data_IF_834511365103
#
_entry.id   IF_834511365103
#
_cell.length_a   1.000
_cell.length_b   1.000
_cell.length_c   1.000
_cell.angle_alpha   90.00
_cell.angle_beta   90.00
_cell.angle_gamma   90.00
#
_symmetry.space_group_name_H-M   'P 1'
#
loop_
_entity.id
_entity.type
_entity.pdbx_description
1 polymer ?
#
# COMPACT_ATOMS: atom_id res chain seq x y z
N UNK A 1 29.78 14.45 -9.32
CA UNK A 1 28.19 13.68 -9.28
C UNK A 1 27.66 14.89 -8.07
N UNK A 2 26.66 15.51 -8.33
CA UNK A 2 25.94 16.48 -7.68
C UNK A 2 25.66 15.59 -5.76
N UNK A 3 26.31 15.94 -5.09
CA UNK A 3 26.17 15.55 -3.33
C UNK A 3 25.20 15.60 -2.52
N UNK A 4 24.01 16.60 -3.10
CA UNK A 4 22.71 16.78 -2.55
C UNK A 4 21.67 17.24 -3.35
N UNK A 5 20.29 17.09 -3.09
CA UNK A 5 19.13 17.54 -4.27
C UNK A 5 18.56 18.92 -3.27
N UNK A 6 18.12 19.95 -4.19
CA UNK A 6 17.17 20.81 -3.94
C UNK A 6 15.80 20.78 -4.83
N UNK A 7 14.51 19.51 -3.87
CA UNK A 7 13.80 18.73 -4.76
C UNK A 7 12.57 19.85 -5.74
N UNK A 8 12.34 21.61 -4.57
CA UNK A 8 11.54 22.00 -5.36
C UNK A 8 12.24 23.30 -4.91
N UNK A 9 11.45 24.66 -5.87
CA UNK A 9 12.32 25.67 -5.90
C UNK A 9 11.86 27.07 -4.00
N UNK A 10 10.69 26.24 -3.88
CA UNK A 10 10.15 26.55 -2.29
C UNK A 10 11.10 26.23 -1.08
N UNK A 11 11.46 25.32 -1.58
CA UNK A 11 12.24 24.45 -0.65
C UNK A 11 13.37 24.75 0.20
N UNK A 12 13.29 25.23 1.87
CA UNK A 12 14.26 25.72 2.72
C UNK A 12 15.12 24.99 2.95
N UNK A 13 15.45 23.71 2.53
CA UNK A 13 16.22 22.60 2.84
C UNK A 13 16.99 21.58 1.43
N UNK A 14 17.81 21.24 1.60
CA UNK A 14 18.29 20.38 0.70
C UNK A 14 18.23 19.07 1.48
N UNK A 15 18.38 17.95 0.15
CA UNK A 15 18.69 16.31 0.98
C UNK A 15 20.00 16.15 0.47
N UNK A 16 20.75 15.32 1.62
CA UNK A 16 22.37 14.87 1.09
C UNK A 16 22.02 13.61 0.54
N UNK A 17 22.69 13.92 -0.86
CA UNK A 17 22.45 12.51 -1.76
C UNK A 17 23.80 11.65 -1.00
N UNK A 18 25.02 11.76 -0.91
CA UNK A 18 26.34 11.43 -0.03
C UNK A 18 26.28 12.43 1.09
N UNK A 19 26.99 11.78 2.15
CA UNK A 19 27.09 12.30 3.51
C UNK A 19 27.86 13.93 3.53
N UNK A 20 27.25 14.81 3.48
CA UNK A 20 28.46 15.72 3.69
C UNK A 20 29.13 16.02 4.97
N UNK A 21 30.40 16.50 5.15
CA UNK A 21 31.35 16.66 5.84
C UNK A 21 31.04 18.09 6.61
N UNK A 22 31.44 18.43 7.76
CA UNK A 22 31.40 19.65 8.08
C UNK A 22 32.09 20.44 7.86
N UNK A 23 32.12 21.69 7.59
CA UNK A 23 32.57 22.60 6.87
C UNK A 23 32.45 22.78 5.32
N UNK A 24 32.08 21.43 4.39
CA UNK A 24 32.05 21.67 3.10
C UNK A 24 30.97 22.90 2.83
N UNK A 25 31.58 23.50 1.66
CA UNK A 25 31.00 24.37 0.98
C UNK A 25 29.82 23.64 -0.82
N UNK A 26 28.56 23.89 -0.59
CA UNK A 26 27.76 23.35 -1.28
C UNK A 26 26.99 24.39 -2.01
N UNK A 27 26.69 24.73 -2.95
CA UNK A 27 25.98 25.74 -4.30
C UNK A 27 25.13 25.72 -4.76
N UNK A 28 23.44 26.12 -4.15
CA UNK A 28 22.60 25.77 -4.31
C UNK A 28 21.78 26.88 -4.99
N UNK A 29 20.51 26.28 -6.02
CA UNK A 29 19.92 27.28 -6.90
C UNK A 29 19.32 27.97 -5.96
N UNK A 30 18.37 29.17 -6.03
CA UNK A 30 17.38 30.05 -5.57
C UNK A 30 17.32 31.20 -5.92
N UNK A 31 16.00 30.75 -6.61
CA UNK A 31 15.41 31.77 -7.85
C UNK A 31 16.10 31.91 -8.92
N UNK A 32 16.79 32.89 -9.81
CA UNK A 32 17.19 33.09 -10.88
C UNK A 32 18.58 32.90 -10.84
N UNK A 33 19.38 33.09 -9.00
CA UNK A 33 20.70 33.03 -8.68
C UNK A 33 21.17 31.74 -8.13
N UNK A 34 22.50 31.49 -7.58
CA UNK A 34 23.07 30.61 -6.21
C UNK A 34 23.31 31.09 -5.31
N UNK A 35 23.46 30.29 -4.55
CA UNK A 35 23.96 30.93 -3.14
C UNK A 35 24.46 29.24 -2.80
N UNK A 36 25.79 30.00 -2.11
CA UNK A 36 26.99 29.17 -1.32
C UNK A 36 26.54 29.06 -0.07
N UNK A 37 26.27 27.64 0.75
CA UNK A 37 25.81 27.48 1.86
C UNK A 37 26.90 26.40 2.67
N UNK A 38 27.72 26.94 3.92
CA UNK A 38 28.69 25.76 4.74
C UNK A 38 28.01 24.98 5.24
N UNK A 39 27.97 23.68 5.39
CA UNK A 39 27.53 22.89 6.18
C UNK A 39 28.24 23.47 7.89
N UNK A 40 27.26 23.05 8.74
CA UNK A 40 28.36 23.41 10.21
C UNK A 40 28.30 22.25 10.78
N UNK A 41 28.07 21.17 10.50
CA UNK A 41 28.14 19.68 11.30
C UNK A 41 27.91 18.71 10.08
N UNK A 42 28.11 17.74 10.34
CA UNK A 42 28.31 16.90 9.26
C UNK A 42 26.69 16.24 8.70
N UNK A 43 26.22 16.05 7.33
CA UNK A 43 25.19 15.73 7.26
C UNK A 43 25.25 14.74 7.00
N UNK A 44 24.48 13.18 7.25
CA UNK A 44 24.56 11.62 6.21
C UNK A 44 23.50 11.81 5.47
N UNK A 45 23.79 10.74 4.71
CA UNK A 45 23.09 10.71 3.33
C UNK A 45 21.98 10.37 3.87
N UNK A 46 21.13 11.03 2.95
CA UNK A 46 19.74 10.36 2.80
C UNK A 46 18.79 12.15 3.95
N UNK A 47 19.61 13.10 4.85
CA UNK A 47 19.32 13.66 5.58
C UNK A 47 19.02 15.16 5.16
N UNK A 48 18.70 16.20 5.50
CA UNK A 48 18.24 17.31 5.12
C UNK A 48 19.31 18.43 6.04
N UNK A 49 19.71 19.53 5.02
CA UNK A 49 20.36 20.55 5.63
C UNK A 49 19.93 21.78 5.30
N UNK A 50 19.67 22.86 6.27
CA UNK A 50 19.12 24.35 6.07
C UNK A 50 19.93 24.97 5.26
N UNK A 51 18.98 25.78 4.56
CA UNK A 51 20.15 26.52 3.34
C UNK A 51 19.86 28.12 3.27
N UNK A 52 18.73 28.48 4.55
CA UNK A 52 18.78 29.22 5.13
C UNK A 52 18.46 29.39 6.38
N UNK A 53 18.68 30.27 7.22
CA UNK A 53 18.04 30.20 8.64
C UNK A 53 16.26 30.53 8.96
N UNK A 54 15.90 29.39 9.75
CA UNK A 54 14.40 29.24 9.97
C UNK A 54 14.64 29.74 11.98
N UNK A 55 13.47 30.15 11.49
CA UNK A 55 13.10 30.87 13.21
C UNK A 55 12.16 29.80 13.99
N UNK A 56 12.19 29.77 15.41
CA UNK A 56 11.86 28.96 16.03
C UNK A 56 10.41 29.36 15.43
N UNK A 57 9.55 27.85 15.75
CA UNK A 57 7.84 27.87 15.09
C UNK A 57 7.97 27.83 13.68
N UNK A 58 9.13 28.29 12.88
CA UNK A 58 8.83 28.45 11.74
C UNK A 58 8.90 27.51 10.83
N UNK A 59 8.33 27.24 9.43
CA UNK A 59 8.38 26.16 8.69
C UNK A 59 9.29 25.41 8.09
N UNK A 60 9.22 24.63 8.30
CA UNK A 60 10.38 23.67 7.60
C UNK A 60 9.59 22.73 6.19
N UNK A 61 10.51 23.35 4.94
CA UNK A 61 9.84 22.97 3.87
C UNK A 61 10.52 22.20 2.96
N UNK A 62 9.74 21.39 2.51
CA UNK A 62 10.63 20.17 1.39
C UNK A 62 9.55 19.57 0.80
N UNK A 63 9.32 19.33 -0.59
CA UNK A 63 8.70 19.18 -1.60
C UNK A 63 7.80 19.91 -2.10
N UNK A 64 8.07 21.63 -1.24
CA UNK A 64 7.02 22.51 -2.12
C UNK A 64 6.25 22.78 -0.34
N UNK A 65 6.28 21.68 0.31
CA UNK A 65 4.68 21.87 1.22
C UNK A 65 5.99 21.63 2.89
N UNK A 66 4.80 22.13 3.85
CA UNK A 66 5.58 21.89 5.08
C UNK A 66 5.87 20.73 5.20
N UNK A 67 6.63 20.32 5.90
CA UNK A 67 7.22 19.05 6.68
C UNK A 67 7.30 18.66 7.68
N UNK A 68 6.93 20.22 8.67
CA UNK A 68 7.17 20.51 9.92
C UNK A 68 7.39 21.89 10.61
N UNK A 69 7.40 22.30 11.85
CA UNK A 69 8.05 23.55 12.18
C UNK A 69 9.22 23.09 13.23
N UNK A 70 9.96 24.20 12.96
CA UNK A 70 11.35 24.52 13.90
C UNK A 70 10.99 24.41 15.19
N UNK A 71 11.81 23.75 15.95
CA UNK A 71 11.44 23.21 17.89
C UNK A 71 12.59 24.97 18.49
N UNK A 72 13.24 25.20 17.64
CA UNK A 72 14.31 26.43 17.87
C UNK A 72 14.30 26.90 16.61
N UNK A 73 15.72 28.75 16.86
CA UNK A 73 15.97 28.85 15.67
C UNK A 73 17.10 28.17 14.73
N UNK A 74 17.00 27.65 13.63
CA UNK A 74 17.78 26.47 12.90
C UNK A 74 18.77 27.65 12.24
N UNK A 75 19.96 27.35 12.05
CA UNK A 75 20.90 27.99 11.51
C UNK A 75 21.41 27.74 10.54
N UNK A 76 21.53 28.35 8.71
CA UNK A 76 21.60 28.01 7.71
C UNK A 76 23.07 27.15 7.70
N UNK A 77 22.94 25.67 7.16
CA UNK A 77 24.15 25.08 7.40
C UNK A 77 23.33 23.75 8.00
N UNK A 78 22.83 23.79 8.98
CA UNK A 78 22.58 22.88 10.34
C UNK A 78 22.16 21.72 9.54
N UNK A 79 22.04 20.71 10.39
CA UNK A 79 21.19 19.00 10.33
C UNK A 79 19.94 19.54 10.50
N UNK A 80 19.00 18.77 9.41
CA UNK A 80 17.48 19.20 10.43
C UNK A 80 17.10 17.75 10.16
N UNK A 81 16.69 17.58 11.75
CA UNK A 81 16.43 16.26 12.03
C UNK A 81 15.05 16.46 13.28
N UNK A 82 15.18 15.21 13.56
CA UNK A 82 14.23 15.27 15.03
C UNK A 82 14.52 15.80 16.51
N UNK A 83 15.45 16.20 16.66
CA UNK A 83 16.20 16.89 17.16
C UNK A 83 15.63 18.72 17.04
N UNK A 84 15.55 19.09 16.55
CA UNK A 84 15.11 20.72 15.58
C UNK A 84 13.96 20.59 15.12
N UNK A 85 13.63 19.66 14.39
CA UNK A 85 11.88 19.86 13.96
C UNK A 85 11.02 18.51 14.86
N UNK A 86 9.90 19.49 14.52
CA UNK A 86 8.68 18.80 15.13
C UNK A 86 7.06 18.53 14.28
N UNK A 87 6.79 17.93 14.21
CA UNK A 87 5.23 17.35 13.50
C UNK A 87 4.86 18.85 13.47
N UNK A 88 3.92 19.31 12.15
CA UNK A 88 2.99 20.42 12.43
C UNK A 88 1.63 19.72 12.55
N UNK A 89 1.54 18.20 12.30
CA UNK A 89 -0.36 17.78 12.61
C UNK A 89 -0.66 17.90 14.18
N UNK A 90 -2.21 18.27 13.87
CA UNK A 90 -2.75 18.43 15.07
C UNK A 90 -3.73 17.37 14.98
N UNK A 91 -4.89 17.71 15.44
CA UNK A 91 -6.23 16.97 15.67
C UNK A 91 -6.73 17.30 14.57
N UNK A 92 -8.07 16.61 14.24
CA UNK A 92 -8.66 16.20 13.40
C UNK A 92 -8.88 17.80 12.32
N UNK A 93 -8.65 17.81 11.01
CA UNK A 93 -8.92 19.13 10.35
C UNK A 93 -9.75 19.24 9.47
N UNK A 94 -10.31 19.91 9.06
CA UNK A 94 -11.76 20.26 7.97
C UNK A 94 -11.17 20.81 7.20
N UNK A 95 -11.44 20.57 6.04
CA UNK A 95 -11.22 20.39 4.35
C UNK A 95 -12.00 21.09 3.43
N UNK A 96 -11.45 22.02 2.52
CA UNK A 96 -12.21 22.78 1.61
C UNK A 96 -12.00 21.97 0.29
N UNK A 97 -12.82 21.73 -0.53
CA UNK A 97 -12.71 21.06 -2.13
C UNK A 97 -12.27 21.68 -2.81
N UNK A 98 -10.80 21.77 -3.18
CA UNK A 98 -9.93 22.72 -4.11
C UNK A 98 -9.29 22.14 -5.49
N UNK A 99 -10.25 21.97 -6.58
CA UNK A 99 -10.16 20.79 -7.48
C UNK A 99 -9.17 21.45 -8.21
N UNK A 100 -7.76 20.20 -8.55
CA UNK A 100 -6.78 20.56 -9.11
C UNK A 100 -6.87 19.97 -10.61
N UNK A 101 -6.85 20.90 -11.56
CA UNK A 101 -7.44 20.46 -13.10
C UNK A 101 -6.03 19.38 -13.27
N UNK A 102 -6.47 18.10 -13.79
CA UNK A 102 -6.02 17.29 -14.08
C UNK A 102 -6.19 16.28 -15.81
N UNK A 103 -5.33 16.43 -16.54
CA UNK A 103 -5.32 16.10 -17.62
C UNK A 103 -5.05 14.37 -17.68
N UNK A 104 -6.41 13.66 -18.01
CA UNK A 104 -6.19 12.65 -18.70
C UNK A 104 -5.58 12.52 -19.54
N UNK A 105 -4.56 12.05 -19.87
CA UNK A 105 -4.07 11.41 -20.95
C UNK A 105 -4.56 9.63 -21.51
N UNK A 106 -5.08 9.47 -22.34
CA UNK A 106 -5.57 8.02 -22.78
C UNK A 106 -4.54 8.07 -24.00
N UNK A 107 -3.57 6.68 -24.13
CA UNK A 107 -2.98 6.36 -24.99
C UNK A 107 -3.52 5.47 -25.68
N UNK A 108 -2.43 4.61 -26.58
CA UNK A 108 -3.26 3.73 -27.54
C UNK A 108 -3.52 2.16 -26.28
N UNK A 109 -4.09 1.77 -26.46
CA UNK A 109 -4.74 0.43 -25.92
C UNK A 109 -3.44 -0.88 -26.04
N UNK A 110 -2.83 -1.16 -24.88
CA UNK A 110 -1.81 -1.96 -24.97
C UNK A 110 -1.93 -3.22 -24.19
N UNK A 111 -1.84 -4.25 -24.43
CA UNK A 111 -1.87 -6.01 -23.66
C UNK A 111 -0.82 -6.66 -22.81
N UNK A 112 -0.88 -6.82 -21.64
CA UNK A 112 -0.10 -8.12 -21.06
C UNK A 112 -0.62 -9.35 -21.28
N UNK A 113 0.27 -10.51 -21.21
CA UNK A 113 0.28 -11.89 -21.13
C UNK A 113 -0.58 -12.57 -19.85
N UNK A 114 -1.46 -12.64 -19.89
CA UNK A 114 -2.29 -12.60 -18.33
C UNK A 114 -3.13 -13.81 -18.64
N UNK A 115 -4.18 -14.38 -17.80
CA UNK A 115 -5.07 -15.56 -17.75
C UNK A 115 -6.44 -14.97 -17.32
N UNK A 116 -7.32 -15.11 -18.90
CA UNK A 116 -8.68 -15.20 -18.70
C UNK A 116 -9.57 -16.10 -17.75
N UNK A 117 -10.41 -15.74 -16.90
CA UNK A 117 -10.94 -16.51 -16.14
C UNK A 117 -12.33 -16.70 -16.61
N UNK A 118 -12.83 -17.89 -16.24
CA UNK A 118 -14.41 -18.18 -16.72
C UNK A 118 -15.13 -16.96 -16.63
N UNK A 119 -15.16 -16.45 -14.85
CA UNK A 119 -15.96 -15.65 -13.99
C UNK A 119 -15.99 -14.01 -15.02
N UNK A 120 -14.68 -13.75 -16.04
CA UNK A 120 -14.37 -12.66 -16.79
C UNK A 120 -13.08 -11.77 -16.20
N UNK A 121 -12.48 -12.51 -14.81
CA UNK A 121 -11.58 -11.65 -13.75
C UNK A 121 -10.10 -11.98 -15.02
N UNK A 122 -9.17 -11.31 -14.42
CA UNK A 122 -8.00 -11.59 -15.27
C UNK A 122 -7.01 -11.95 -14.08
N UNK A 123 -6.37 -12.62 -14.04
CA UNK A 123 -4.89 -13.22 -13.50
C UNK A 123 -3.86 -12.53 -14.56
N UNK A 124 -2.37 -12.36 -13.46
CA UNK A 124 -1.28 -12.29 -13.91
C UNK A 124 -0.82 -13.53 -13.28
N UNK A 125 -0.93 -14.44 -12.91
CA UNK A 125 -0.04 -15.63 -12.22
C UNK A 125 -1.26 -16.64 -12.22
N UNK A 126 -0.96 -17.90 -12.11
CA UNK A 126 -1.82 -19.11 -12.25
C UNK A 126 -1.31 -20.34 -10.98
N UNK A 127 -1.57 -19.84 -9.86
CA UNK A 127 -0.63 -20.52 -8.78
C UNK A 127 -2.39 -21.32 -8.30
N UNK A 128 -2.11 -22.38 -7.50
CA UNK A 128 -2.79 -23.13 -6.59
C UNK A 128 -3.07 -22.66 -5.06
N UNK A 129 -4.06 -21.98 -4.33
CA UNK A 129 -3.59 -21.81 -3.34
C UNK A 129 -4.49 -22.35 -2.11
N UNK A 130 -3.64 -22.66 -0.96
CA UNK A 130 -4.11 -23.44 0.09
C UNK A 130 -4.22 -22.54 1.45
N UNK A 131 -5.52 -22.04 1.35
CA UNK A 131 -5.90 -21.24 2.58
C UNK A 131 -6.91 -22.04 3.17
N UNK A 132 -6.17 -21.75 5.14
CA UNK A 132 -6.96 -22.19 6.13
C UNK A 132 -7.53 -21.14 6.70
N UNK A 133 -8.84 -22.02 7.03
CA UNK A 133 -10.26 -21.06 7.69
C UNK A 133 -9.74 -20.52 9.35
N UNK A 134 -8.47 -21.27 9.92
CA UNK A 134 -8.07 -20.64 11.20
C UNK A 134 -6.77 -21.08 11.18
N UNK A 135 -6.23 -20.40 12.16
CA UNK A 135 -4.41 -20.50 12.11
C UNK A 135 -4.05 -21.89 12.95
N UNK A 136 -4.43 -22.62 13.16
CA UNK A 136 -4.48 -23.63 13.84
C UNK A 136 -4.22 -24.99 12.92
N UNK A 137 -4.56 -24.68 11.48
CA UNK A 137 -4.09 -25.52 10.64
C UNK A 137 -2.52 -25.18 9.77
N UNK A 138 -2.70 -24.21 9.86
CA UNK A 138 -1.33 -23.33 8.98
C UNK A 138 0.05 -24.19 8.96
N UNK A 139 0.37 -25.00 9.65
CA UNK A 139 1.49 -25.88 9.60
C UNK A 139 1.01 -27.24 8.79
N UNK A 140 -0.55 -27.51 8.57
CA UNK A 140 -0.87 -28.38 7.74
C UNK A 140 -0.56 -28.23 6.32
N UNK A 141 -1.22 -26.52 6.10
CA UNK A 141 -1.80 -26.29 4.97
C UNK A 141 -0.36 -25.75 4.18
N UNK A 142 0.62 -25.62 5.16
CA UNK A 142 2.40 -25.51 4.40
C UNK A 142 2.41 -26.58 3.85
N UNK A 143 2.33 -27.53 4.68
CA UNK A 143 2.82 -29.28 4.69
C UNK A 143 2.27 -29.87 3.44
N UNK A 144 1.20 -29.32 3.22
CA UNK A 144 0.31 -29.70 1.86
C UNK A 144 1.10 -29.36 0.73
N UNK A 145 1.01 -27.98 0.58
CA UNK A 145 1.57 -27.19 -0.55
C UNK A 145 2.65 -27.42 -0.84
N UNK A 146 3.65 -27.88 0.85
CA UNK A 146 5.29 -28.57 -0.09
C UNK A 146 5.10 -29.38 -0.46
N UNK A 147 3.86 -30.23 -0.12
CA UNK A 147 4.27 -32.11 -0.83
C UNK A 147 3.35 -31.72 -2.21
N UNK A 148 2.69 -30.54 -2.55
CA UNK A 148 1.72 -30.78 -3.90
C UNK A 148 2.70 -29.85 -4.85
N UNK A 149 3.70 -29.24 -4.73
CA UNK A 149 4.82 -28.57 -5.66
C UNK A 149 5.52 -29.59 -6.15
N UNK A 150 5.55 -30.93 -5.65
CA UNK A 150 6.43 -32.02 -6.75
C UNK A 150 5.47 -32.53 -7.73
N UNK A 151 3.66 -32.03 -7.85
CA UNK A 151 2.77 -32.45 -9.24
C UNK A 151 2.91 -31.20 -9.68
N UNK A 152 3.06 -29.81 -9.63
CA UNK A 152 3.34 -29.06 -10.45
C UNK A 152 3.17 -28.97 -11.61
N UNK A 153 2.54 -28.70 -12.91
CA UNK A 153 2.82 -28.88 -14.12
C UNK A 153 1.57 -27.64 -15.43
N UNK A 154 2.24 -27.54 -16.71
CA UNK A 154 1.57 -26.90 -17.60
C UNK A 154 1.99 -25.42 -17.00
N UNK A 155 0.49 -25.20 -17.04
CA UNK A 155 1.11 -23.12 -16.82
C UNK A 155 0.93 -22.89 -15.39
N UNK A 156 0.42 -24.05 -14.56
CA UNK A 156 0.43 -23.80 -13.26
C UNK A 156 1.90 -23.31 -12.43
N UNK A 157 1.76 -22.59 -11.97
CA UNK A 157 3.42 -21.80 -11.73
C UNK A 157 3.83 -22.54 -10.25
N UNK A 158 2.93 -22.29 -9.24
CA UNK A 158 3.20 -22.92 -7.96
C UNK A 158 1.48 -23.39 -7.17
N UNK A 159 2.25 -23.99 -5.98
CA UNK A 159 1.19 -24.29 -4.57
C UNK A 159 1.85 -23.65 -3.51
N UNK A 160 0.74 -22.60 -3.20
CA UNK A 160 1.11 -21.47 -2.10
C UNK A 160 -0.07 -21.66 -0.86
N UNK A 161 0.49 -21.59 0.42
CA UNK A 161 -0.21 -21.65 0.94
C UNK A 161 -0.39 -20.13 2.47
N UNK A 162 -1.47 -19.38 2.40
CA UNK A 162 -1.50 -18.30 3.18
C UNK A 162 -1.87 -18.51 4.23
N UNK A 163 -0.82 -18.99 5.19
CA UNK A 163 -1.06 -19.16 7.26
C UNK A 163 -1.39 -17.52 7.52
N UNK A 164 -2.14 -17.36 8.42
CA UNK A 164 -2.95 -16.35 9.08
C UNK A 164 -2.78 -16.87 10.71
N UNK A 165 -3.03 -15.19 11.90
CA UNK A 165 -2.46 -15.90 13.32
C UNK A 165 -4.06 -15.69 13.72
N UNK A 166 -5.10 -15.82 12.86
CA UNK A 166 -6.46 -15.67 13.43
C UNK A 166 -7.06 -16.90 14.02
N UNK A 167 -7.91 -17.08 15.00
CA UNK A 167 -8.52 -18.22 15.06
C UNK A 167 -9.98 -18.00 15.96
N UNK A 168 -9.86 -19.09 17.13
CA UNK A 168 -12.13 -18.57 17.14
C UNK A 168 -11.63 -17.97 18.75
N UNK A 169 -11.14 -17.24 19.01
CA UNK A 169 -11.18 -16.01 19.86
C UNK A 169 -11.08 -14.73 18.89
N UNK A 170 -11.09 -14.18 17.78
CA UNK A 170 -11.65 -13.16 17.08
C UNK A 170 -13.38 -13.20 17.36
N UNK A 171 -13.61 -12.34 17.72
CA UNK A 171 -15.14 -11.87 17.62
C UNK A 171 -15.51 -10.10 17.22
N UNK A 172 -17.18 -10.46 16.73
CA UNK A 172 -17.60 -9.15 16.15
C UNK A 172 -16.75 -9.04 15.15
N UNK A 173 -16.70 -7.46 14.97
CA UNK A 173 -16.13 -7.42 13.35
C UNK A 173 -14.76 -7.36 12.74
N UNK A 174 -14.17 -7.81 13.64
CA UNK A 174 -12.63 -8.63 13.51
C UNK A 174 -12.94 -10.08 12.89
N UNK A 175 -13.77 -10.53 13.05
CA UNK A 175 -13.81 -11.99 12.60
C UNK A 175 -14.74 -12.13 11.25
N UNK A 176 -15.36 -11.19 10.90
CA UNK A 176 -16.28 -10.49 10.38
C UNK A 176 -15.05 -10.31 8.64
N UNK A 177 -14.03 -8.67 9.27
CA UNK A 177 -13.52 -8.64 8.38
C UNK A 177 -12.55 -10.06 8.15
N UNK A 178 -12.12 -11.07 9.11
CA UNK A 178 -11.44 -11.99 8.63
C UNK A 178 -11.95 -13.05 7.53
N UNK A 179 -13.18 -13.49 7.84
CA UNK A 179 -14.30 -13.97 6.83
C UNK A 179 -14.45 -13.15 5.27
N UNK A 180 -14.42 -12.06 5.28
CA UNK A 180 -14.56 -11.32 4.00
C UNK A 180 -13.12 -11.19 3.01
N UNK A 181 -12.08 -11.09 3.88
CA UNK A 181 -10.23 -10.69 3.08
C UNK A 181 -10.28 -12.30 3.18
N UNK A 182 -10.66 -13.71 3.65
CA UNK A 182 -10.52 -14.79 2.85
C UNK A 182 -11.20 -15.58 2.08
N UNK A 183 -12.81 -15.09 1.39
CA UNK A 183 -13.21 -14.91 0.81
C UNK A 183 -12.92 -13.95 -0.46
N UNK A 184 -12.17 -13.11 -0.31
CA UNK A 184 -11.56 -12.11 -1.08
C UNK A 184 -10.44 -13.25 -1.47
N UNK A 185 -9.71 -13.72 -0.89
CA UNK A 185 -8.14 -14.89 -1.61
C UNK A 185 -9.19 -15.38 -2.82
N UNK A 186 -9.78 -16.50 -1.83
CA UNK A 186 -10.38 -17.57 -2.28
C UNK A 186 -10.74 -17.22 -4.31
N UNK A 187 -11.70 -16.03 -3.87
CA UNK A 187 -12.30 -15.27 -5.18
C UNK A 187 -10.82 -14.73 -6.15
N UNK A 188 -9.60 -14.31 -5.75
CA UNK A 188 -8.65 -14.00 -6.31
C UNK A 188 -8.43 -14.67 -7.50
N UNK A 189 -8.06 -13.65 -8.77
CA UNK A 189 -7.82 -14.42 -10.12
C UNK A 189 -6.67 -15.14 -10.29
N UNK A 190 -5.59 -14.44 -9.51
CA UNK A 190 -4.03 -15.17 -9.54
C UNK A 190 -4.21 -16.74 -9.27
N UNK A 191 -5.13 -16.99 -8.50
CA UNK A 191 -5.38 -18.49 -7.62
C UNK A 191 -6.37 -19.48 -9.08
N UNK A 192 -5.70 -20.19 -9.90
CA UNK A 192 -6.38 -20.74 -11.08
C UNK A 192 -6.84 -22.11 -10.25
N UNK A 193 -6.66 -22.58 -8.94
CA UNK A 193 -7.53 -23.38 -8.27
C UNK A 193 -7.27 -22.70 -6.44
N UNK A 194 -8.50 -23.30 -5.57
CA UNK A 194 -7.90 -22.90 -4.21
C UNK A 194 -8.54 -24.19 -3.79
N UNK A 195 -7.97 -24.62 -2.72
CA UNK A 195 -8.08 -25.59 -1.42
C UNK A 195 -8.59 -24.90 -0.19
N UNK A 196 -9.65 -24.83 0.00
CA UNK A 196 -10.18 -24.04 1.18
C UNK A 196 -9.89 -25.35 2.25
N UNK A 197 -9.12 -25.23 3.82
CA UNK A 197 -8.51 -26.15 4.42
C UNK A 197 -8.91 -25.60 5.92
N UNK A 198 -10.44 -26.16 6.37
CA UNK A 198 -10.87 -25.57 7.44
C UNK A 198 -10.18 -27.09 8.73
N UNK A 199 -10.30 -26.80 9.95
CA UNK A 199 -9.84 -27.69 11.24
C UNK A 199 -11.29 -28.66 11.31
N UNK A 200 -12.50 -27.83 11.88
CA UNK A 200 -13.60 -28.55 11.63
C UNK A 200 -14.04 -28.16 13.15
N UNK A 201 -13.67 -27.72 14.02
CA UNK A 201 -14.28 -27.25 15.55
C UNK A 201 -14.21 -25.93 15.40
N UNK A 202 -13.56 -24.76 14.52
CA UNK A 202 -13.44 -23.37 14.22
C UNK A 202 -14.59 -22.25 14.30
N UNK A 203 -14.97 -21.51 14.83
CA UNK A 203 -16.60 -20.58 14.41
C UNK A 203 -16.56 -20.04 13.17
N UNK A 204 -15.42 -19.75 12.58
CA UNK A 204 -15.45 -19.52 10.67
C UNK A 204 -14.90 -21.01 9.88
N UNK A 205 -15.90 -21.85 10.35
CA UNK A 205 -15.54 -23.15 9.21
C UNK A 205 -15.86 -22.86 8.51
N UNK A 206 -15.90 -24.11 7.50
CA UNK A 206 -16.38 -23.79 5.86
C UNK A 206 -18.18 -23.49 5.28
N UNK A 207 -18.89 -23.77 6.34
CA UNK A 207 -20.65 -23.80 5.97
C UNK A 207 -20.45 -22.33 6.30
N UNK A 208 -19.88 -21.77 7.40
CA UNK A 208 -20.40 -20.21 7.79
C UNK A 208 -19.53 -19.07 7.23
N UNK A 209 -18.63 -19.62 6.15
CA UNK A 209 -17.38 -19.25 4.62
C UNK A 209 -17.83 -18.92 3.71
N UNK A 210 -18.50 -20.25 3.28
CA UNK A 210 -19.18 -20.33 1.81
C UNK A 210 -20.22 -19.11 1.56
N UNK A 211 -21.21 -18.10 2.40
CA UNK A 211 -22.00 -17.50 1.94
C UNK A 211 -21.27 -15.98 2.20
N UNK A 212 -20.12 -16.03 2.47
CA UNK A 212 -19.14 -14.66 1.85
C UNK A 212 -18.43 -14.86 0.49
N UNK A 213 -18.01 -16.33 0.19
CA UNK A 213 -17.25 -16.66 -0.93
C UNK A 213 -18.42 -16.26 -2.37
N UNK A 214 -19.87 -16.20 -2.16
CA UNK A 214 -20.54 -16.26 -3.02
C UNK A 214 -20.59 -17.68 -3.99
N UNK A 215 -21.30 -16.89 -5.08
CA UNK A 215 -21.32 -18.20 -6.29
C UNK A 215 -19.59 -18.34 -6.83
N UNK A 216 -19.08 -19.39 -6.92
CA UNK A 216 -17.84 -19.85 -7.26
C UNK A 216 -17.77 -21.71 -7.45
N UNK A 217 -17.12 -21.51 -8.79
CA UNK A 217 -16.71 -22.86 -9.52
C UNK A 217 -16.11 -24.10 -8.85
N UNK A 218 -17.08 -25.14 -8.70
CA UNK A 218 -16.67 -26.43 -7.92
C UNK A 218 -15.64 -27.12 -8.55
N UNK A 219 -15.24 -26.58 -9.73
CA UNK A 219 -13.61 -26.98 -10.47
C UNK A 219 -12.51 -26.81 -10.03
N UNK A 220 -12.66 -25.01 -9.27
CA UNK A 220 -11.53 -24.13 -9.28
C UNK A 220 -11.22 -24.22 -7.74
N UNK A 221 -12.89 -24.34 -6.67
CA UNK A 221 -12.97 -24.52 -5.17
C UNK A 221 -13.08 -25.41 -4.91
N UNK A 222 -12.23 -25.98 -4.23
CA UNK A 222 -12.54 -27.40 -3.11
C UNK A 222 -12.52 -27.12 -1.45
N UNK A 223 -12.93 -28.03 -1.02
CA UNK A 223 -13.24 -27.79 0.21
C UNK A 223 -12.23 -29.14 1.13
N UNK A 224 -12.12 -28.80 2.75
CA UNK A 224 -11.60 -30.32 3.09
C UNK A 224 -11.48 -29.94 4.29
N UNK A 225 -12.44 -30.36 5.91
CA UNK A 225 -11.86 -30.63 6.71
C UNK A 225 -10.91 -31.34 7.46
N UNK A 226 -10.24 -31.43 7.92
CA UNK A 226 -8.75 -32.04 8.61
C UNK A 226 -9.56 -33.18 9.57
N UNK A 227 -10.28 -32.88 11.08
CA UNK A 227 -11.18 -33.76 11.34
C UNK A 227 -11.53 -34.45 11.06
N UNK A 228 -12.43 -34.44 9.21
CA UNK A 228 -13.03 -35.43 9.04
C UNK A 228 -12.07 -36.84 8.45
N UNK A 229 -10.87 -36.26 8.08
CA UNK A 229 -10.20 -37.23 7.57
C UNK A 229 -8.80 -37.98 8.25
N UNK A 230 -8.69 -39.46 8.10
CA UNK A 230 -7.27 -40.57 8.82
C UNK A 230 -6.34 -39.95 8.20
N UNK A 231 -6.02 -39.06 6.98
CA UNK A 231 -4.65 -38.07 6.30
C UNK A 231 -5.00 -37.07 5.68
N UNK A 232 -5.34 -35.99 6.14
CA UNK A 232 -5.71 -34.56 5.61
C UNK A 232 -4.67 -34.38 5.01
N UNK A 233 -3.42 -34.81 4.74
CA UNK A 233 -2.28 -34.39 3.92
C UNK A 233 -2.61 -35.20 2.72
N UNK A 234 -2.59 -36.26 2.89
CA UNK A 234 -2.47 -37.30 1.77
C UNK A 234 -4.22 -36.85 0.87
N UNK A 235 -5.18 -36.78 1.41
CA UNK A 235 -6.24 -36.40 0.84
C UNK A 235 -6.30 -34.93 0.04
N UNK A 236 -5.52 -34.03 1.04
CA UNK A 236 -6.01 -32.52 0.26
C UNK A 236 -5.11 -32.33 -0.97
N UNK A 237 -3.05 -33.59 -1.21
CA UNK A 237 -2.69 -33.69 -2.14
C UNK A 237 -3.50 -33.95 -3.49
N UNK A 238 -4.36 -35.09 -3.10
CA UNK A 238 -4.85 -36.03 -4.38
C UNK A 238 -5.65 -34.86 -4.94
N UNK A 239 -6.11 -33.79 -3.55
CA UNK A 239 -7.51 -32.55 -4.29
C UNK A 239 -6.98 -32.03 -5.10
N UNK A 240 -5.37 -31.37 -4.60
CA UNK A 240 -4.77 -30.43 -5.33
C UNK A 240 -4.63 -30.73 -6.72
N UNK A 241 -3.85 -32.23 -6.76
CA UNK A 241 -3.86 -32.79 -8.43
C UNK A 241 -4.71 -32.46 -9.00
N UNK A 242 -5.90 -32.47 -8.57
CA UNK A 242 -7.12 -32.39 -9.76
C UNK A 242 -7.44 -31.13 -9.76
N UNK A 243 -7.08 -30.16 -8.90
CA UNK A 243 -7.31 -28.87 -8.88
C UNK A 243 -5.39 -27.91 -10.05
N UNK A 244 -4.98 -28.84 -10.17
CA UNK A 244 -3.71 -28.14 -10.67
C UNK A 244 -4.05 -29.09 -12.67
N UNK A 245 -4.74 -30.29 -11.96
CA UNK A 245 -4.86 -30.60 -13.83
C UNK A 245 -6.15 -29.45 -14.46
N UNK A 246 -6.90 -28.98 -13.43
CA UNK A 246 -8.03 -27.53 -14.04
C UNK A 246 -6.97 -26.14 -14.54
N UNK A 247 -6.46 -26.36 -13.62
CA UNK A 247 -5.72 -24.69 -13.85
C UNK A 247 -4.83 -24.81 -14.89
N UNK A 248 -3.86 -25.86 -15.47
CA UNK A 248 -3.13 -26.27 -16.13
C UNK A 248 -3.89 -26.02 -17.64
N UNK A 249 -4.97 -25.93 -17.41
CA UNK A 249 -5.65 -26.05 -19.11
C UNK A 249 -5.73 -24.02 -19.39
N UNK A 250 -5.67 -23.31 -18.50
CA UNK A 250 -5.52 -22.38 -18.92
C UNK A 250 -4.29 -21.54 -19.71
N UNK A 251 -3.63 -20.97 -20.45
CA UNK A 251 -2.94 -20.17 -21.39
C UNK A 251 -2.86 -18.84 -20.81
N UNK A 252 -1.73 -18.19 -21.11
CA UNK A 252 -1.38 -16.79 -21.35
C UNK A 252 -1.79 -16.20 -23.14
N UNK A 253 -2.63 -15.18 -22.47
CA UNK A 253 -3.05 -14.81 -24.08
C UNK A 253 -2.65 -13.62 -23.82
N UNK A 254 -2.74 -12.39 -24.82
CA UNK A 254 -3.02 -10.98 -25.02
C UNK A 254 -4.42 -10.53 -24.14
N UNK A 255 -4.03 -9.67 -23.26
CA UNK A 255 -5.28 -9.05 -22.50
C UNK A 255 -5.01 -7.80 -21.90
N UNK A 256 -6.24 -6.72 -22.56
CA UNK A 256 -6.10 -5.18 -22.46
C UNK A 256 -5.44 -5.00 -20.92
N UNK A 257 -4.35 -4.12 -21.03
CA UNK A 257 -3.70 -3.73 -19.53
C UNK A 257 -5.34 -2.60 -18.53
N UNK A 258 -6.22 -2.54 -19.28
CA UNK A 258 -7.23 -2.03 -18.42
C UNK A 258 -7.57 -2.79 -17.35
N UNK A 259 -7.46 -4.57 -17.61
CA UNK A 259 -7.64 -5.21 -16.80
C UNK A 259 -6.94 -5.37 -15.21
N UNK A 260 -5.29 -4.32 -15.83
CA UNK A 260 -5.04 -4.85 -14.71
C UNK A 260 -5.20 -3.85 -13.45
N UNK A 261 -4.98 -4.26 -11.92
CA UNK A 261 -4.89 -3.53 -11.33
C UNK A 261 -3.60 -3.93 -10.10
N UNK A 262 -3.33 -2.88 -9.61
CA UNK A 262 -1.74 -2.99 -8.95
C UNK A 262 -1.96 -2.31 -7.82
N UNK A 263 -1.89 -3.32 -6.91
CA UNK A 263 -1.97 -2.52 -5.50
C UNK A 263 -0.29 -1.94 -5.03
N UNK A 264 -0.23 -0.40 -4.43
CA UNK A 264 1.05 0.37 -3.64
C UNK A 264 1.30 -0.21 -2.79
N UNK A 265 2.51 -0.23 -2.05
CA UNK A 265 3.08 -0.42 -0.93
C UNK A 265 4.40 0.01 -0.77
N UNK A 266 4.30 0.34 0.70
CA UNK A 266 6.10 0.82 1.36
C UNK A 266 6.44 -0.25 1.66
N UNK A 267 7.63 -0.54 1.46
CA UNK A 267 8.33 -1.16 1.51
C UNK A 267 9.45 -1.64 3.10
N UNK A 268 10.02 -0.17 2.77
CA UNK A 268 10.77 0.70 3.89
C UNK A 268 10.63 1.85 3.25
N UNK A 269 10.86 2.78 3.85
CA UNK A 269 10.89 4.32 4.09
C UNK A 269 12.44 5.29 4.55
N UNK A 270 13.16 5.48 4.04
CA UNK A 270 13.96 6.62 4.39
C UNK A 270 14.04 8.02 3.50
N UNK A 271 15.03 8.82 3.44
CA UNK A 271 15.38 10.21 2.83
C UNK A 271 15.53 10.31 1.53
N UNK A 272 15.87 8.99 0.96
CA UNK A 272 16.01 9.11 -0.44
C UNK A 272 14.84 8.15 -1.10
N UNK A 273 14.14 7.65 -0.94
CA UNK A 273 12.97 6.93 -1.29
C UNK A 273 11.98 7.80 -1.43
N UNK A 274 11.60 8.75 -0.98
CA UNK A 274 10.54 10.08 -1.29
C UNK A 274 11.06 10.85 -2.49
N UNK A 275 12.52 10.29 -3.00
CA UNK A 275 12.87 11.20 -3.99
C UNK A 275 13.54 10.10 -5.41
N UNK A 276 13.00 8.88 -4.99
CA UNK A 276 13.99 7.62 -6.16
C UNK A 276 12.80 7.18 -6.16
N UNK A 277 12.20 5.77 -5.54
CA UNK A 277 11.60 5.13 -5.38
C UNK A 277 10.02 5.23 -5.89
N UNK A 278 9.38 6.38 -4.67
CA UNK A 278 8.34 6.98 -4.41
C UNK A 278 7.76 7.54 -5.67
N UNK A 279 8.54 8.61 -6.52
CA UNK A 279 8.29 9.28 -7.60
C UNK A 279 8.33 8.18 -8.64
N UNK A 280 9.40 6.84 -9.00
CA UNK A 280 9.45 5.83 -9.67
C UNK A 280 8.17 5.24 -10.07
N UNK A 281 7.33 4.81 -9.06
CA UNK A 281 6.43 4.72 -8.60
C UNK A 281 4.92 5.36 -9.28
N UNK A 282 5.21 6.50 -8.80
CA UNK A 282 3.92 7.24 -9.37
C UNK A 282 3.67 7.35 -10.88
N UNK A 283 5.01 7.56 -11.86
CA UNK A 283 5.29 7.17 -13.21
C UNK A 283 4.53 6.38 -13.62
N UNK A 284 4.99 5.02 -13.08
CA UNK A 284 4.31 3.95 -13.25
C UNK A 284 2.94 4.14 -13.11
N UNK A 285 2.81 4.37 -11.94
CA UNK A 285 1.38 4.76 -11.74
C UNK A 285 0.31 5.22 -12.90
N UNK A 286 0.89 6.62 -13.14
CA UNK A 286 0.97 7.31 -13.92
C UNK A 286 0.29 6.68 -15.37
N UNK A 287 1.36 5.84 -15.88
CA UNK A 287 1.78 5.46 -17.11
C UNK A 287 0.68 4.41 -17.26
N UNK A 288 0.22 3.08 -16.25
CA UNK A 288 -0.71 2.39 -16.18
C UNK A 288 -2.10 2.88 -16.15
N UNK A 289 -2.47 3.78 -15.66
CA UNK A 289 -3.85 4.66 -15.49
C UNK A 289 -3.71 5.48 -16.89
N UNK A 290 -2.98 5.52 -17.60
CA UNK A 290 -3.02 6.38 -19.47
C UNK A 290 -3.17 5.06 -20.45
N UNK A 291 -2.78 4.36 -19.81
CA UNK A 291 -3.43 2.20 -20.94
C UNK A 291 -4.58 2.18 -20.10
N UNK A 292 -6.21 2.60 -19.28
CA UNK A 292 -6.72 2.28 -18.76
C UNK A 292 -6.69 1.48 -17.39
N UNK A 293 -5.48 1.05 -17.19
CA UNK A 293 -5.39 0.05 -15.82
C UNK A 293 -5.66 1.09 -14.89
N UNK A 294 -5.51 0.27 -13.14
CA UNK A 294 -5.85 0.97 -12.13
C UNK A 294 -4.78 0.91 -10.83
N UNK A 295 -4.55 1.50 -10.42
CA UNK A 295 -3.43 1.58 -9.15
C UNK A 295 -4.02 1.67 -7.87
N UNK A 296 -4.22 1.43 -6.37
CA UNK A 296 -4.40 1.62 -5.62
C UNK A 296 -3.30 1.66 -4.52
N UNK A 297 -3.56 3.04 -3.75
CA UNK A 297 -2.96 3.31 -2.62
C UNK A 297 -3.65 2.66 -1.56
N UNK A 298 -2.79 2.20 -0.75
CA UNK A 298 -2.91 0.91 0.58
C UNK A 298 -2.86 1.24 2.43
N UNK A 299 -2.11 2.57 2.05
CA UNK A 299 -1.52 2.59 3.63
C UNK A 299 -2.11 4.70 3.96
N UNK A 300 -3.20 4.35 4.70
CA UNK A 300 -3.99 5.34 4.95
C UNK A 300 -3.35 6.24 5.58
N UNK A 301 -2.44 5.47 6.62
CA UNK A 301 -1.82 6.33 8.34
C UNK A 301 -0.43 7.30 7.64
N UNK A 302 -0.04 6.72 6.18
CA UNK A 302 1.05 6.99 5.80
C UNK A 302 0.71 8.37 4.61
N UNK A 303 -0.58 8.91 4.57
CA UNK A 303 -1.08 9.63 3.99
C UNK A 303 -1.59 11.16 4.89
N UNK A 304 -1.53 10.87 5.82
CA UNK A 304 -1.40 11.92 6.70
C UNK A 304 -0.88 13.43 6.88
N UNK A 305 -1.09 14.42 6.86
CA UNK A 305 -0.24 15.40 6.37
C UNK A 305 -0.20 15.80 4.78
N UNK A 306 -0.35 14.80 4.01
CA UNK A 306 -0.37 15.18 2.94
C UNK A 306 -1.54 14.83 1.79
N UNK A 307 -2.51 14.70 2.63
CA UNK A 307 -3.75 13.99 1.96
C UNK A 307 -3.99 15.29 1.45
N UNK A 308 -4.15 16.23 1.58
CA UNK A 308 -4.86 17.56 0.43
C UNK A 308 -4.40 17.17 -0.85
N UNK A 309 -2.92 16.34 -1.10
CA UNK A 309 -2.84 16.37 -2.77
C UNK A 309 -3.73 14.97 -3.27
N UNK A 310 -4.43 14.11 -2.54
CA UNK A 310 -4.71 13.25 -3.11
C UNK A 310 -6.58 13.84 -3.60
N UNK A 311 -6.89 14.38 -1.97
CA UNK A 311 -8.25 15.10 -1.51
C UNK A 311 -8.53 16.12 -2.94
N UNK A 312 -7.87 17.09 -3.74
CA UNK A 312 -7.74 17.89 -4.78
C UNK A 312 -7.80 17.31 -5.97
N UNK A 313 -7.67 16.19 -6.03
CA UNK A 313 -7.62 15.45 -7.57
C UNK A 313 -8.71 14.62 -7.26
N UNK A 314 -9.47 14.44 -6.40
CA UNK A 314 -10.71 14.02 -6.42
C UNK A 314 -11.76 14.25 -7.73
N UNK A 315 -12.06 13.12 -8.29
CA UNK A 315 -13.33 13.78 -9.77
C UNK A 315 -14.14 14.26 -9.71
N UNK A 316 -14.74 14.23 -8.45
CA UNK A 316 -15.78 15.09 -7.71
C UNK A 316 -16.12 15.17 -6.34
N UNK A 317 -16.18 16.19 -6.07
CA UNK A 317 -17.21 16.56 -4.66
C UNK A 317 -17.18 15.50 -3.23
N UNK A 318 -18.22 14.84 -4.27
CA UNK A 318 -18.64 13.28 -3.60
C UNK A 318 -18.00 12.65 -2.93
N UNK A 319 -16.35 12.04 -3.69
CA UNK A 319 -15.26 11.44 -3.80
C UNK A 319 -14.35 12.28 -2.73
N UNK A 320 -14.37 13.45 -2.91
CA UNK A 320 -13.48 14.21 -1.77
C UNK A 320 -14.09 14.03 -0.39
N UNK A 321 -15.53 13.74 0.02
CA UNK A 321 -16.14 14.21 1.07
C UNK A 321 -15.50 12.75 1.29
N UNK A 322 -15.68 11.60 0.75
CA UNK A 322 -15.28 10.19 1.16
C UNK A 322 -14.31 9.97 1.69
N UNK A 323 -13.31 10.73 1.06
CA UNK A 323 -11.71 10.97 1.19
C UNK A 323 -11.25 11.64 2.71
N UNK A 324 -12.10 12.56 2.85
CA UNK A 324 -12.19 13.13 4.18
C UNK A 324 -12.30 12.58 5.21
N UNK A 325 -13.87 12.09 5.03
CA UNK A 325 -14.43 11.16 6.20
C UNK A 325 -12.99 9.49 6.31
N UNK A 326 -12.79 9.00 5.50
CA UNK A 326 -11.80 8.09 5.65
C UNK A 326 -10.75 8.28 6.09
N UNK A 327 -9.83 9.50 5.83
CA UNK A 327 -8.95 10.13 6.62
C UNK A 327 -8.86 10.46 8.39
N UNK A 328 -10.11 11.14 8.47
CA UNK A 328 -10.71 11.50 10.04
C UNK A 328 -11.25 10.48 10.55
N UNK A 329 -11.66 9.48 9.98
CA UNK A 329 -12.41 8.31 10.51
C UNK A 329 -11.30 7.33 10.80
N UNK A 330 -10.12 6.91 10.10
CA UNK A 330 -8.57 6.46 10.49
C UNK A 330 -8.04 7.29 11.71
N UNK A 331 -8.24 8.39 11.95
CA UNK A 331 -7.55 9.24 13.20
C UNK A 331 -8.40 9.06 14.06
N UNK A 332 -9.14 9.21 13.97
CA UNK A 332 -10.38 8.95 15.31
C UNK A 332 -10.02 7.59 15.58
N UNK A 333 -10.01 6.89 14.93
CA UNK A 333 -9.56 4.96 14.93
C UNK A 333 -8.46 4.68 15.90
N UNK A 334 -7.26 5.76 15.88
CA UNK A 334 -5.93 6.27 16.53
C UNK A 334 -6.61 6.45 17.97
N UNK A 335 -7.37 7.43 18.00
CA UNK A 335 -8.22 8.17 19.23
C UNK A 335 -8.99 7.16 20.27
N UNK A 336 -9.86 6.57 19.74
CA UNK A 336 -10.39 5.79 20.23
C UNK A 336 -9.66 4.60 21.13
N UNK A 337 -8.27 4.29 20.18
CA UNK A 337 -7.61 3.42 21.28
C UNK A 337 -6.41 3.95 22.18
N UNK A 338 -6.31 5.19 22.41
CA UNK A 338 -5.49 5.74 22.89
C UNK A 338 -4.41 6.16 22.51
N UNK A 339 -3.81 5.85 21.05
CA UNK A 339 -2.78 6.11 20.47
C UNK A 339 -2.23 7.37 19.64
N UNK A 340 -1.28 7.67 19.62
CA UNK A 340 -0.99 8.90 18.85
C UNK A 340 -0.61 9.14 17.29
N UNK A 341 -1.83 9.53 16.53
CA UNK A 341 -1.96 9.95 15.01
C UNK A 341 -0.32 9.65 14.76
N UNK A 342 0.33 10.69 15.31
CA UNK A 342 2.09 10.85 14.48
C UNK A 342 2.77 10.57 15.21
N UNK A 343 2.96 8.91 15.97
CA UNK A 343 4.13 8.09 16.17
C UNK A 343 4.90 7.75 15.15
N UNK A 344 4.35 7.38 13.74
CA UNK A 344 5.17 7.74 12.31
C UNK A 344 5.62 8.69 12.24
N UNK A 345 7.02 8.53 11.63
CA UNK A 345 7.88 7.23 10.90
C UNK A 345 8.70 6.93 11.88
N UNK A 346 8.80 5.04 11.84
CA UNK A 346 9.54 4.29 13.14
C UNK A 346 10.75 4.44 12.97
N UNK A 347 11.62 4.27 14.10
CA UNK A 347 12.75 4.53 14.43
C UNK A 347 14.09 4.44 13.20
N UNK A 348 13.54 3.34 12.22
CA UNK A 348 14.69 2.90 11.40
C UNK A 348 14.12 4.07 10.30
N UNK A 349 12.51 4.40 9.58
CA UNK A 349 12.67 5.54 9.20
C UNK A 349 13.03 6.85 9.42
N UNK A 350 13.48 7.41 10.46
CA UNK A 350 14.17 8.06 11.51
C UNK A 350 15.61 8.19 11.17
N UNK A 351 16.28 7.45 11.84
CA UNK A 351 17.72 6.80 11.22
C UNK A 351 18.21 7.09 9.43
N UNK A 352 16.68 7.13 8.71
CA UNK A 352 17.37 6.98 7.16
C UNK A 352 16.82 8.31 6.87
N UNK A 353 16.59 9.32 8.13
CA UNK A 353 16.57 10.70 7.53
C UNK A 353 15.06 11.53 7.35
N UNK A 354 14.32 10.43 7.68
CA UNK A 354 12.98 11.42 7.29
C UNK A 354 12.45 11.47 9.17
N UNK A 355 12.12 12.72 9.12
CA UNK A 355 12.20 13.34 10.59
C UNK A 355 10.42 13.53 11.21
N UNK A 356 9.29 13.34 10.15
CA UNK A 356 8.50 14.09 10.30
C UNK A 356 7.15 13.05 9.78
N UNK A 357 5.67 12.43 10.32
CA UNK A 357 4.81 11.81 9.71
C UNK A 357 4.62 13.04 7.81
N UNK A 358 4.57 14.00 8.75
CA UNK A 358 4.25 14.86 6.95
C UNK A 358 5.62 14.53 6.03
N UNK A 359 6.89 14.70 6.40
CA UNK A 359 8.02 14.42 5.45
C UNK A 359 7.96 12.90 4.87
N UNK A 360 7.45 12.11 5.60
CA UNK A 360 7.27 10.49 5.42
C UNK A 360 5.80 10.69 4.46
N UNK A 361 4.81 11.01 4.76
CA UNK A 361 3.45 11.11 4.03
C UNK A 361 4.11 12.09 2.86
N UNK A 362 4.43 13.08 2.23
CA UNK A 362 4.64 13.61 1.33
C UNK A 362 5.41 12.55 0.62
N UNK A 363 6.56 12.16 0.63
CA UNK A 363 7.16 11.31 -0.05
C UNK A 363 6.59 9.95 -0.84
N UNK A 364 5.19 9.04 0.29
CA UNK A 364 4.89 8.10 -0.31
C UNK A 364 3.42 8.34 -0.90
N UNK A 365 2.50 9.69 -0.83
CA UNK A 365 1.27 9.85 -1.85
C UNK A 365 2.11 9.65 -3.11
N UNK A 366 3.37 10.72 -3.51
CA UNK A 366 3.83 10.30 -4.71
C UNK A 366 3.80 8.81 -5.53
N UNK A 367 3.37 7.98 -4.53
CA UNK A 367 3.60 6.72 -5.29
C UNK A 367 2.15 7.01 -6.35
N UNK A 368 1.04 7.41 -6.14
CA UNK A 368 -0.32 7.85 -6.81
C UNK A 368 0.32 8.60 -8.43
N UNK A 369 1.11 9.25 -8.21
CA UNK A 369 1.34 10.00 -9.53
C UNK A 369 0.38 11.06 -9.76
N UNK A 370 -0.05 11.51 -10.97
CA UNK A 370 -0.77 12.21 -11.08
C UNK A 370 -2.06 12.85 -11.46
N UNK A 371 -2.63 11.10 -11.79
CA UNK A 371 -3.93 10.73 -12.08
C UNK A 371 -4.98 11.38 -11.15
N UNK A 372 -6.63 11.68 -11.70
CA UNK A 372 -7.38 11.29 -10.32
C UNK A 372 -7.80 10.39 -10.05
N UNK A 373 -8.00 10.68 -8.65
CA UNK A 373 -8.42 10.06 -7.86
C UNK A 373 -10.02 9.61 -7.83
N UNK A 374 -10.35 8.18 -8.39
CA UNK A 374 -11.72 7.96 -9.20
C UNK A 374 -12.72 6.34 -7.67
N UNK A 375 -11.92 6.61 -6.71
CA UNK A 375 -12.30 6.01 -5.91
C UNK A 375 -11.97 5.44 -4.45
N UNK A 376 -12.43 5.41 -3.49
CA UNK A 376 -12.16 5.15 -1.80
C UNK A 376 -12.42 4.22 -1.51
N UNK A 377 -11.58 3.33 -0.92
CA UNK A 377 -11.91 1.46 -0.78
C UNK A 377 -11.21 2.16 0.72
N UNK A 378 -12.18 1.13 1.86
CA UNK A 378 -11.75 0.89 3.59
C UNK A 378 -12.23 -0.25 3.40
N UNK A 379 -11.24 -1.10 4.08
CA UNK A 379 -11.42 -2.68 4.29
C UNK A 379 -11.34 -2.78 5.94
N UNK A 380 -10.84 -1.66 6.74
CA UNK A 380 -10.72 -1.78 7.45
C UNK A 380 -11.52 -0.97 8.85
N UNK A 381 -12.04 -0.09 8.54
CA UNK A 381 -12.91 1.01 9.33
C UNK A 381 -14.32 0.21 9.84
N UNK A 382 -14.64 0.20 11.07
CA UNK A 382 -15.58 -0.39 11.67
C UNK A 382 -16.81 0.30 11.51
N UNK A 383 -16.47 1.64 10.72
CA UNK A 383 -17.96 2.33 9.75
C UNK A 383 -18.86 1.55 9.11
N UNK A 384 -20.68 1.69 9.62
CA UNK A 384 -21.06 1.01 8.73
C UNK A 384 -21.74 1.85 6.61
N UNK A 385 -20.60 2.97 6.77
CA UNK A 385 -20.37 3.30 5.07
C UNK A 385 -19.23 2.28 4.61
N UNK A 386 -18.07 1.43 5.30
CA UNK A 386 -17.55 0.79 4.75
C UNK A 386 -17.95 -0.40 3.94
N UNK A 387 -19.12 -0.94 3.99
CA UNK A 387 -20.08 -1.78 3.52
C UNK A 387 -20.83 -1.21 2.25
N UNK A 388 -20.72 -0.22 1.80
CA UNK A 388 -21.40 0.24 0.80
C UNK A 388 -19.98 0.64 -0.31
N UNK A 389 -18.49 1.00 0.24
CA UNK A 389 -17.82 0.82 -0.68
C UNK A 389 -17.13 -0.57 -0.99
N UNK A 390 -17.06 -1.47 -0.08
CA UNK A 390 -16.50 -3.09 -0.33
C UNK A 390 -17.54 -3.64 -1.39
N UNK A 391 -18.46 -2.81 -1.59
CA UNK A 391 -19.79 -3.51 -2.59
C UNK A 391 -19.18 -2.53 -3.87
N UNK A 392 -18.46 -1.95 -4.14
CA UNK A 392 -18.34 -1.60 -5.58
C UNK A 392 -18.07 -2.40 -6.61
N UNK A 393 -18.46 -3.15 -7.61
CA UNK A 393 -18.04 -3.74 -8.31
C UNK A 393 -16.34 -3.75 -9.20
N UNK A 394 -15.68 -4.46 -9.36
CA UNK A 394 -14.34 -3.70 -9.76
C UNK A 394 -14.47 -3.63 -11.22
N UNK A 395 -16.12 -3.30 -11.75
CA UNK A 395 -15.61 -2.44 -13.17
C UNK A 395 -16.64 -1.69 -13.26
N UNK A 396 -16.55 -0.38 -12.70
CA UNK A 396 -16.38 0.89 -12.90
C UNK A 396 -15.40 1.42 -13.48
#
# INVERSE_FOLDING_TARGET
>A
MQDFLKINDNDNVVVALNTIPAGEKITVSVGDGSKTVTAREEIPAGHKMAICDIPEGGEVIKYGYRIGNAKENIAEGSWIHTHNVKTALGDLLEYTYNPTPVEEKKTEDVTFMGFNRPDGKVGVRNEIWVIPTVGCVNNVATAIAKQANAFVKGSVEEVIAFPHPYGCSQMGDDQEHTRKILADLINHPNAGGVLVLGLGCENSNIDVLKPYIGDYDENRVKFLVCQEHEDEIADSVEIIKGLIDYASKFEREPISVSKLVIGMKCGGSDGLSGITANPLVGRFSDLLISKGGTTILTEVPEMFGAETILMNRCANEELFHQTVDLINDFKNYFKSHNQTIYENPSPGNKKGGISTLEDKSLGCTQKSGSALVKGCLLYTSPSPRDYAASRMPSSA
#
